data_IF_374672597765
#
_entry.id   IF_374672597765
#
_cell.length_a   1.000
_cell.length_b   1.000
_cell.length_c   1.000
_cell.angle_alpha   90.00
_cell.angle_beta   90.00
_cell.angle_gamma   90.00
#
_symmetry.space_group_name_H-M   'P 1'
#
loop_
_entity.id
_entity.type
_entity.pdbx_description
1 polymer ?
#
# COMPACT_ATOMS: atom_id res chain seq x y z
N UNK A 1 -38.58 -28.12 27.59
CA UNK A 1 -38.51 -27.25 26.66
C UNK A 1 -37.15 -27.05 26.60
N UNK A 2 -36.40 -27.39 25.78
CA UNK A 2 -34.96 -27.38 25.53
C UNK A 2 -34.78 -25.72 24.64
N UNK A 3 -33.68 -25.04 25.19
CA UNK A 3 -33.46 -23.62 24.47
C UNK A 3 -32.10 -24.12 23.21
N UNK A 4 -32.69 -24.26 22.20
CA UNK A 4 -31.90 -24.40 20.78
C UNK A 4 -31.37 -22.99 20.59
N UNK A 5 -29.68 -23.01 21.51
CA UNK A 5 -29.00 -22.24 20.92
C UNK A 5 -28.76 -22.38 19.70
N UNK A 6 -28.75 -20.98 19.04
CA UNK A 6 -28.57 -21.17 17.73
C UNK A 6 -26.98 -20.23 17.91
N UNK A 7 -26.09 -21.39 17.53
CA UNK A 7 -24.87 -20.74 17.45
C UNK A 7 -24.67 -20.40 16.35
N UNK A 8 -24.78 -18.80 16.05
CA UNK A 8 -24.36 -17.99 14.76
C UNK A 8 -22.47 -18.21 14.36
N UNK A 9 -22.61 -19.13 13.73
CA UNK A 9 -21.23 -19.75 13.08
C UNK A 9 -20.35 -18.58 12.73
N UNK A 10 -19.61 -17.81 13.78
CA UNK A 10 -18.57 -16.91 13.17
C UNK A 10 -17.74 -17.66 12.03
N UNK A 11 -18.20 -17.34 11.06
CA UNK A 11 -16.90 -17.44 9.81
C UNK A 11 -15.80 -16.53 10.55
N UNK A 12 -14.87 -17.45 10.65
CA UNK A 12 -13.94 -17.07 11.25
C UNK A 12 -12.89 -15.85 10.39
N UNK A 13 -13.20 -15.05 10.94
CA UNK A 13 -12.28 -13.73 10.19
C UNK A 13 -10.93 -14.09 9.85
N UNK A 14 -10.22 -14.39 8.67
CA UNK A 14 -9.14 -14.49 8.25
C UNK A 14 -8.01 -13.31 8.22
N UNK A 15 -7.32 -13.01 9.03
CA UNK A 15 -6.32 -12.46 8.52
C UNK A 15 -5.86 -12.34 6.80
N UNK A 16 -6.00 -13.26 5.82
CA UNK A 16 -5.92 -13.02 4.65
C UNK A 16 -7.19 -12.50 3.93
N UNK A 17 -8.27 -12.81 4.42
CA UNK A 17 -8.96 -11.60 3.49
C UNK A 17 -9.37 -10.60 3.88
N UNK A 18 -8.38 -10.12 5.32
CA UNK A 18 -8.65 -8.88 5.29
C UNK A 18 -7.72 -8.31 4.64
N UNK A 19 -6.53 -8.60 4.70
CA UNK A 19 -5.56 -8.03 3.53
C UNK A 19 -6.01 -8.17 1.74
N UNK A 20 -6.40 -9.04 1.68
CA UNK A 20 -6.75 -9.34 -0.28
C UNK A 20 -8.39 -8.04 -0.05
N UNK A 21 -8.96 -7.78 1.19
CA UNK A 21 -9.77 -6.84 1.38
C UNK A 21 -9.23 -5.17 1.08
N UNK A 22 -8.02 -4.92 2.04
CA UNK A 22 -7.57 -3.78 1.96
C UNK A 22 -7.13 -3.29 0.75
N UNK A 23 -6.34 -4.50 -0.05
CA UNK A 23 -5.72 -4.17 -1.38
C UNK A 23 -6.77 -4.07 -2.40
N UNK A 24 -8.10 -4.81 -2.92
CA UNK A 24 -9.07 -4.48 -3.23
C UNK A 24 -9.49 -3.26 -3.32
N UNK A 25 -10.09 -2.62 -1.80
CA UNK A 25 -10.65 -1.74 -1.56
C UNK A 25 -9.70 -0.13 -1.80
N UNK A 26 -8.45 -0.35 -2.20
CA UNK A 26 -7.17 0.68 -2.37
C UNK A 26 -7.67 0.68 -4.55
N UNK A 27 -7.21 -0.15 -4.84
CA UNK A 27 -7.55 -0.26 -6.36
C UNK A 27 -9.14 0.53 -6.89
N UNK A 28 -9.92 -0.12 -6.28
CA UNK A 28 -11.46 0.15 -6.45
C UNK A 28 -11.65 1.53 -5.69
N UNK A 29 -11.04 2.20 -4.64
CA UNK A 29 -11.33 3.43 -4.31
C UNK A 29 -10.12 4.55 -5.31
N UNK A 30 -8.74 4.01 -5.67
CA UNK A 30 -8.24 4.97 -6.50
C UNK A 30 -8.96 5.38 -7.80
N UNK A 31 -8.31 6.94 -8.12
CA UNK A 31 -8.67 7.13 -9.38
C UNK A 31 -7.49 6.69 -10.68
N UNK A 32 -7.80 6.55 -12.12
CA UNK A 32 -6.62 5.84 -12.94
C UNK A 32 -5.64 6.70 -13.09
N UNK A 33 -5.76 8.40 -12.80
CA UNK A 33 -4.82 9.38 -12.75
C UNK A 33 -3.93 9.83 -11.75
N UNK A 34 -4.22 9.27 -10.28
CA UNK A 34 -3.41 8.83 -9.18
C UNK A 34 -2.98 7.41 -9.31
N UNK A 35 -3.68 6.84 -9.96
CA UNK A 35 -2.75 5.19 -10.20
C UNK A 35 -1.91 4.87 -10.98
N UNK A 36 -2.11 5.71 -11.83
CA UNK A 36 -1.20 6.12 -13.22
C UNK A 36 0.06 6.59 -12.66
N UNK A 37 0.10 7.68 -11.81
CA UNK A 37 1.12 8.55 -11.06
C UNK A 37 1.48 7.46 -10.25
N UNK A 38 1.37 7.01 -9.17
CA UNK A 38 1.88 6.09 -8.02
C UNK A 38 2.38 4.75 -8.60
N UNK A 39 2.16 4.18 -10.22
CA UNK A 39 3.02 3.17 -10.66
C UNK A 39 4.10 3.65 -12.05
N UNK A 40 3.70 4.28 -12.25
CA UNK A 40 4.18 4.88 -13.77
C UNK A 40 5.61 5.84 -13.43
N UNK A 41 5.27 6.66 -12.72
CA UNK A 41 6.55 7.57 -11.98
C UNK A 41 7.97 6.41 -11.48
N UNK A 42 7.82 5.67 -10.53
CA UNK A 42 8.29 4.74 -9.69
C UNK A 42 8.79 4.00 -10.83
N UNK A 43 8.09 3.36 -12.06
CA UNK A 43 8.83 2.31 -13.13
C UNK A 43 9.88 3.43 -13.70
N UNK A 44 9.63 4.50 -14.19
CA UNK A 44 10.20 5.32 -14.97
C UNK A 44 11.30 5.43 -14.33
N UNK A 45 11.38 6.05 -13.30
CA UNK A 45 12.27 6.64 -12.50
C UNK A 45 13.61 5.49 -12.07
N UNK A 46 12.70 4.28 -11.95
CA UNK A 46 13.27 2.69 -11.98
C UNK A 46 14.07 2.72 -13.12
N UNK A 47 13.27 2.46 -14.40
CA UNK A 47 14.56 1.98 -15.38
C UNK A 47 15.55 3.07 -15.98
N UNK A 48 14.88 4.56 -15.68
CA UNK A 48 16.28 5.42 -16.10
C UNK A 48 17.54 4.98 -14.92
N UNK A 49 17.62 4.91 -13.28
CA UNK A 49 18.01 4.91 -12.75
C UNK A 49 18.83 3.23 -13.16
N UNK A 50 18.17 2.20 -13.48
CA UNK A 50 18.87 0.60 -13.76
C UNK A 50 19.96 0.62 -14.88
N UNK A 51 19.21 1.38 -15.72
CA UNK A 51 19.68 1.83 -17.28
C UNK A 51 21.08 2.52 -17.13
N UNK A 52 21.04 3.16 -16.44
CA UNK A 52 22.28 3.91 -16.26
C UNK A 52 23.34 3.23 -15.19
N UNK A 53 23.09 2.44 -14.63
CA UNK A 53 24.36 1.96 -13.47
C UNK A 53 24.41 0.97 -14.73
N UNK A 54 23.48 0.21 -15.41
CA UNK A 54 23.95 -1.13 -16.40
C UNK A 54 24.64 -0.53 -17.12
N UNK A 55 24.73 0.31 -17.95
CA UNK A 55 25.72 1.19 -18.95
C UNK A 55 26.88 1.39 -18.02
N UNK A 56 27.05 2.20 -17.00
CA UNK A 56 28.38 2.68 -16.15
C UNK A 56 29.18 1.70 -15.77
N UNK A 57 28.45 0.52 -15.55
CA UNK A 57 29.17 -0.54 -14.77
C UNK A 57 29.24 -1.99 -15.06
N UNK A 58 30.48 -2.35 -14.85
CA UNK A 58 31.60 -3.14 -15.62
C UNK A 58 31.02 -4.38 -15.16
N UNK A 59 31.43 -4.29 -13.63
CA UNK A 59 31.29 -5.22 -12.77
C UNK A 59 29.79 -6.11 -12.13
N UNK A 60 29.10 -6.73 -12.89
CA UNK A 60 27.75 -7.52 -11.93
C UNK A 60 27.57 -7.47 -10.22
N UNK A 61 28.83 -8.05 -10.14
CA UNK A 61 28.95 -7.52 -8.52
C UNK A 61 28.97 -6.04 -7.60
N UNK A 62 29.06 -5.47 -8.71
CA UNK A 62 28.71 -3.65 -8.10
C UNK A 62 27.87 -3.65 -8.36
N UNK A 63 26.66 -4.26 -9.51
CA UNK A 63 25.23 -3.70 -9.44
C UNK A 63 24.63 -4.64 -8.33
N UNK A 64 25.08 -5.74 -7.88
CA UNK A 64 24.57 -6.19 -6.83
C UNK A 64 24.43 -5.16 -5.75
N UNK A 65 25.32 -5.25 -5.01
CA UNK A 65 26.02 -4.33 -4.03
C UNK A 65 25.07 -3.01 -3.98
N UNK A 66 24.93 -2.53 -5.09
CA UNK A 66 24.09 -1.41 -5.05
C UNK A 66 22.93 -1.70 -4.98
N UNK A 67 22.02 -2.74 -5.51
CA UNK A 67 20.74 -2.73 -4.73
C UNK A 67 20.43 -3.30 -3.25
N UNK A 68 21.72 -4.19 -2.78
CA UNK A 68 21.74 -4.73 -1.63
C UNK A 68 21.57 -2.85 -0.50
N UNK A 69 22.77 -2.17 -0.61
CA UNK A 69 22.48 -0.45 -0.22
C UNK A 69 21.47 -0.19 0.04
N UNK A 70 20.89 0.03 -1.47
CA UNK A 70 19.51 0.44 -1.56
C UNK A 70 18.58 0.21 -0.72
N UNK A 71 18.46 -1.06 -1.18
CA UNK A 71 17.54 -1.57 0.01
C UNK A 71 17.44 -1.59 1.41
N UNK A 72 18.95 -1.92 1.88
CA UNK A 72 19.40 -1.41 3.60
C UNK A 72 18.52 0.10 3.67
N UNK A 73 18.85 1.02 2.88
CA UNK A 73 18.76 2.65 3.17
C UNK A 73 17.07 2.53 3.11
N UNK A 74 16.16 1.69 2.12
CA UNK A 74 15.25 1.40 1.68
C UNK A 74 14.44 0.93 3.23
N UNK A 75 14.66 -0.16 3.97
CA UNK A 75 14.04 -0.71 4.95
C UNK A 75 13.90 0.52 5.93
N UNK A 76 14.55 1.13 6.22
CA UNK A 76 14.45 2.50 6.82
C UNK A 76 13.71 3.06 7.09
N UNK A 77 13.40 3.55 6.00
CA UNK A 77 12.37 4.68 5.30
C UNK A 77 11.36 4.01 5.18
N UNK A 78 11.10 2.44 5.10
CA UNK A 78 9.63 1.98 4.85
C UNK A 78 9.30 1.56 6.15
N UNK A 79 10.02 1.18 7.71
CA UNK A 79 9.94 1.49 8.63
C UNK A 79 8.97 2.76 9.30
N UNK A 80 9.72 3.78 8.94
CA UNK A 80 9.40 5.14 9.36
C UNK A 80 8.15 5.25 9.02
N UNK A 81 8.00 5.14 7.64
CA UNK A 81 6.60 5.59 6.97
C UNK A 81 5.73 5.03 7.15
N UNK A 82 5.81 3.14 7.53
CA UNK A 82 4.94 2.46 8.33
C UNK A 82 4.62 2.73 9.56
N UNK A 83 5.53 3.33 10.52
CA UNK A 83 5.00 3.99 11.77
C UNK A 83 4.69 5.38 11.65
N UNK A 84 4.79 5.67 11.04
CA UNK A 84 3.70 7.19 10.17
C UNK A 84 2.24 7.05 10.13
N UNK A 85 2.19 6.00 9.00
CA UNK A 85 1.09 5.65 8.36
C UNK A 85 -0.01 5.21 9.62
N UNK A 86 0.59 4.04 10.27
CA UNK A 86 0.14 3.89 11.27
C UNK A 86 -0.45 4.70 12.83
N UNK A 87 0.48 5.20 12.65
CA UNK A 87 0.19 6.70 13.82
C UNK A 87 -0.94 7.81 13.45
N UNK A 88 -1.13 8.12 11.80
CA UNK A 88 -2.37 8.89 10.99
C UNK A 88 -3.56 8.31 11.40
N UNK A 89 -3.50 6.72 10.91
CA UNK A 89 -4.83 5.89 11.06
C UNK A 89 -5.31 6.22 12.41
N UNK A 90 -4.55 5.80 13.79
CA UNK A 90 -4.79 6.17 14.96
C UNK A 90 -5.61 7.51 15.71
N UNK A 91 -4.59 8.66 15.41
CA UNK A 91 -5.21 10.13 14.97
C UNK A 91 -6.45 10.12 14.37
N UNK A 92 -6.80 10.07 13.04
CA UNK A 92 -7.93 9.94 12.45
C UNK A 92 -8.95 8.58 13.12
N UNK A 93 -8.96 7.42 13.94
CA UNK A 93 -9.23 6.96 14.44
C UNK A 93 -9.94 7.57 15.77
N UNK A 94 -9.12 7.70 16.47
CA UNK A 94 -9.37 9.05 17.90
C UNK A 94 -10.37 10.25 17.73
N UNK A 95 -10.19 10.69 16.68
CA UNK A 95 -10.44 12.14 16.28
C UNK A 95 -12.22 11.73 16.13
N UNK A 96 -12.92 10.96 15.74
CA UNK A 96 -14.23 10.25 15.26
C UNK A 96 -14.75 9.50 15.41
N UNK A 97 -14.73 9.08 16.43
CA UNK A 97 -15.02 8.06 17.05
C UNK A 97 -17.02 8.03 16.88
N UNK A 98 -17.75 9.12 16.00
CA UNK A 98 -19.02 8.84 15.74
C UNK A 98 -19.31 8.50 14.30
N UNK A 99 -18.33 9.23 13.60
CA UNK A 99 -18.31 8.48 12.28
C UNK A 99 -17.56 7.21 11.98
N UNK A 100 -16.81 6.87 12.87
CA UNK A 100 -16.21 5.27 13.00
C UNK A 100 -17.44 4.39 13.50
N UNK A 101 -18.28 4.67 14.44
CA UNK A 101 -19.14 3.67 14.82
C UNK A 101 -20.42 3.38 13.83
N UNK A 102 -20.81 4.58 12.74
CA UNK A 102 -21.46 4.58 11.59
C UNK A 102 -20.71 3.34 10.56
N UNK A 103 -19.41 3.95 10.15
CA UNK A 103 -18.78 2.46 9.31
C UNK A 103 -18.30 1.12 9.92
N UNK A 104 -18.52 1.29 10.98
CA UNK A 104 -18.64 -0.57 11.62
C UNK A 104 -19.71 -0.93 11.58
N UNK A 105 -20.90 -0.63 11.57
CA UNK A 105 -22.36 -0.87 11.73
C UNK A 105 -23.03 -0.65 9.64
N UNK A 106 -22.41 -0.06 9.23
CA UNK A 106 -22.54 -0.24 7.49
C UNK A 106 -21.39 -1.33 6.91
N UNK A 107 -20.99 -1.75 7.32
CA UNK A 107 -20.26 -2.63 6.99
C UNK A 107 -20.64 -4.18 7.50
N UNK A 108 -21.56 -4.44 8.24
CA UNK A 108 -21.57 -5.89 8.91
C UNK A 108 -22.64 -6.34 7.83
N UNK A 109 -22.69 -7.80 7.99
CA UNK A 109 -22.74 -8.75 6.82
C UNK A 109 -24.34 -8.42 5.75
N UNK A 110 -24.24 -7.78 4.94
CA UNK A 110 -25.19 -8.01 4.10
C UNK A 110 -25.78 -9.41 3.46
N UNK A 111 -26.91 -9.51 3.76
CA UNK A 111 -27.87 -10.50 3.13
C UNK A 111 -27.88 -10.20 1.36
N UNK A 112 -27.35 -11.31 0.93
CA UNK A 112 -27.60 -11.30 -0.26
C UNK A 112 -28.87 -10.52 -1.03
N UNK A 113 -28.89 -9.24 -1.74
CA UNK A 113 -30.13 -8.60 -2.46
C UNK A 113 -29.34 -8.53 -4.14
N UNK A 114 -30.18 -9.22 -5.07
CA UNK A 114 -29.95 -9.66 -6.51
C UNK A 114 -29.09 -8.83 -7.54
N UNK A 115 -28.43 -8.86 -8.01
CA UNK A 115 -27.25 -8.46 -8.85
C UNK A 115 -28.27 -7.57 -9.79
N UNK A 116 -28.30 -5.74 -9.45
CA UNK A 116 -28.92 -5.41 -10.63
C UNK A 116 -27.97 -4.63 -11.68
N UNK A 117 -27.74 -4.75 -12.69
CA UNK A 117 -27.41 -4.36 -13.82
C UNK A 117 -27.01 -2.64 -13.81
N UNK A 118 -27.35 -1.76 -13.46
CA UNK A 118 -27.20 -0.96 -13.15
C UNK A 118 -26.23 0.11 -12.15
N UNK A 119 -25.24 -0.66 -11.75
CA UNK A 119 -24.63 -0.68 -10.61
C UNK A 119 -23.83 0.27 -10.62
N UNK A 120 -23.20 0.91 -11.49
CA UNK A 120 -22.25 1.98 -11.95
C UNK A 120 -23.42 3.98 -11.70
N UNK A 121 -24.79 3.67 -12.34
CA UNK A 121 -25.27 4.58 -12.38
C UNK A 121 -25.83 4.95 -11.25
N UNK A 122 -26.27 3.80 -10.05
CA UNK A 122 -26.41 3.98 -8.64
C UNK A 122 -25.44 4.35 -8.17
N UNK A 123 -24.02 3.92 -8.55
CA UNK A 123 -22.66 4.50 -7.58
C UNK A 123 -22.57 5.62 -7.77
N UNK A 124 -22.69 6.31 -9.37
CA UNK A 124 -22.07 7.97 -9.32
C UNK A 124 -23.37 8.19 -8.53
N UNK A 125 -24.70 8.19 -8.36
CA UNK A 125 -25.85 9.35 -7.30
C UNK A 125 -25.04 8.66 -6.03
N UNK A 126 -24.91 7.17 -5.76
CA UNK A 126 -24.44 7.15 -4.12
C UNK A 126 -23.38 7.98 -3.62
N UNK A 127 -22.07 8.23 -4.76
CA UNK A 127 -20.86 8.86 -4.34
C UNK A 127 -21.16 10.63 -4.60
N UNK A 128 -22.52 11.39 -4.86
CA UNK A 128 -22.36 12.49 -5.04
C UNK A 128 -23.10 12.92 -3.74
N UNK A 129 -23.92 12.05 -2.48
CA UNK A 129 -24.96 12.37 -1.78
C UNK A 129 -24.63 12.24 -0.19
N UNK A 130 -23.69 11.35 -0.20
CA UNK A 130 -22.52 11.13 1.56
C UNK A 130 -21.07 11.26 1.20
N UNK A 131 -20.75 12.88 1.73
CA UNK A 131 -19.68 13.62 1.42
C UNK A 131 -18.88 13.23 2.15
N UNK A 132 -19.49 13.26 3.73
CA UNK A 132 -18.49 12.60 5.10
C UNK A 132 -18.22 11.65 5.46
N UNK A 133 -18.72 10.46 5.66
CA UNK A 133 -18.79 9.29 5.65
C UNK A 133 -17.76 8.68 4.88
N UNK A 134 -17.91 8.87 3.74
CA UNK A 134 -16.96 8.31 2.67
C UNK A 134 -15.44 9.02 2.46
N UNK A 135 -15.28 10.13 2.95
CA UNK A 135 -13.81 10.57 3.15
C UNK A 135 -12.95 9.81 4.17
N UNK A 136 -13.49 9.75 5.23
CA UNK A 136 -13.01 9.20 6.47
C UNK A 136 -12.69 7.63 5.81
N UNK A 137 -13.56 6.74 5.41
CA UNK A 137 -13.64 5.26 5.12
C UNK A 137 -12.33 5.06 3.77
N UNK A 138 -12.11 6.07 2.82
CA UNK A 138 -11.33 6.13 1.70
C UNK A 138 -9.86 6.79 2.06
N UNK A 139 -9.56 7.52 3.30
CA UNK A 139 -8.74 7.72 3.76
C UNK A 139 -8.37 6.70 4.57
N UNK A 140 -9.02 6.17 5.43
CA UNK A 140 -8.43 4.66 6.29
C UNK A 140 -8.27 3.45 5.50
N UNK A 141 -8.26 3.38 4.31
CA UNK A 141 -8.10 2.39 3.41
C UNK A 141 -7.29 2.63 2.62
N UNK A 142 -6.73 3.86 2.05
CA UNK A 142 -5.46 4.29 1.34
C UNK A 142 -4.09 4.18 2.67
N UNK A 143 -4.51 4.45 3.85
CA UNK A 143 -3.31 4.36 5.07
C UNK A 143 -3.13 2.91 4.95
N UNK A 144 -4.15 1.80 5.04
CA UNK A 144 -3.97 0.54 5.92
C UNK A 144 -3.30 -0.11 4.16
N UNK A 145 -3.78 0.19 3.13
CA UNK A 145 -2.98 -0.21 2.30
C UNK A 145 -1.97 -0.09 2.19
N UNK A 146 -1.16 1.21 2.36
CA UNK A 146 0.46 1.43 2.59
C UNK A 146 1.16 1.04 3.68
N UNK A 147 0.37 1.05 5.23
CA UNK A 147 1.33 -0.09 6.10
C UNK A 147 1.39 -1.37 5.16
N UNK A 148 -0.05 -2.01 4.59
CA UNK A 148 0.63 -3.34 4.33
C UNK A 148 1.56 -3.67 3.69
N UNK A 149 1.38 -2.64 2.43
CA UNK A 149 2.83 -3.13 1.68
C UNK A 149 3.94 -2.77 2.13
N UNK A 150 4.58 -1.56 2.88
CA UNK A 150 5.20 -1.61 3.47
C UNK A 150 5.90 -2.52 4.11
N UNK A 151 5.27 -2.92 5.07
CA UNK A 151 5.61 -4.63 6.36
C UNK A 151 6.00 -5.39 5.17
N UNK A 152 5.29 -5.45 3.98
CA UNK A 152 5.57 -6.89 3.29
C UNK A 152 7.17 -6.56 2.29
N UNK A 153 7.31 -5.23 2.32
CA UNK A 153 8.40 -4.65 2.12
C UNK A 153 9.65 -4.74 2.92
N UNK A 154 9.61 -4.94 4.08
CA UNK A 154 10.05 -4.52 5.21
C UNK A 154 10.43 -6.23 5.25
N UNK A 155 10.01 -7.22 5.54
CA UNK A 155 9.24 -8.36 5.54
C UNK A 155 11.01 -8.80 4.20
N UNK A 156 10.29 -8.82 2.96
CA UNK A 156 11.37 -9.16 1.89
C UNK A 156 12.52 -8.39 1.66
N UNK A 157 12.83 -7.27 2.02
CA UNK A 157 13.91 -6.50 1.83
C UNK A 157 15.08 -6.68 3.48
N UNK A 158 14.33 -7.23 4.41
CA UNK A 158 15.30 -8.08 5.50
C UNK A 158 15.76 -9.01 4.65
N UNK A 159 14.63 -10.04 4.72
CA UNK A 159 15.33 -11.66 4.27
C UNK A 159 16.35 -11.25 3.07
N UNK A 160 16.51 -10.18 2.04
CA UNK A 160 17.17 -9.82 0.84
C UNK A 160 18.80 -9.85 1.28
N UNK A 161 18.46 -8.88 2.85
CA UNK A 161 19.52 -7.98 3.53
C UNK A 161 20.49 -9.46 3.67
N UNK A 162 19.63 -10.21 4.82
CA UNK A 162 20.56 -11.56 5.63
C UNK A 162 20.90 -12.21 4.76
N UNK A 163 20.46 -12.50 3.32
CA UNK A 163 20.82 -13.43 2.48
C UNK A 163 22.09 -13.10 1.16
N UNK A 164 22.22 -11.48 1.36
CA UNK A 164 22.76 -10.88 0.00
C UNK A 164 24.11 -11.86 -0.03
N UNK A 165 25.16 -11.46 1.43
CA UNK A 165 26.46 -12.17 1.42
C UNK A 165 27.05 -13.53 0.75
N UNK A 166 25.77 -14.20 0.83
CA UNK A 166 26.05 -15.22 0.30
C UNK A 166 25.68 -15.67 -1.20
N UNK A 167 24.48 -14.81 -1.31
CA UNK A 167 24.30 -14.62 -3.21
C UNK A 167 25.37 -14.11 -3.69
N UNK A 168 25.94 -13.01 -3.21
CA UNK A 168 27.11 -12.84 -3.81
C UNK A 168 28.38 -13.69 -3.56
N UNK A 169 28.66 -14.40 -2.81
CA UNK A 169 29.39 -15.47 -3.25
C UNK A 169 29.57 -16.46 -3.81
N UNK A 170 28.32 -17.19 -3.74
CA UNK A 170 27.57 -17.78 -4.61
C UNK A 170 27.68 -17.37 -6.29
N UNK A 171 27.00 -15.96 -6.92
CA UNK A 171 27.71 -15.67 -7.93
C UNK A 171 29.29 -15.76 -8.46
N UNK A 172 29.83 -15.25 -7.43
CA UNK A 172 31.43 -15.94 -7.92
C UNK A 172 31.86 -17.19 -8.31
N UNK A 173 31.22 -18.23 -7.32
CA UNK A 173 31.70 -19.37 -7.78
C UNK A 173 30.81 -20.30 -8.98
N UNK A 174 29.34 -19.17 -9.48
CA UNK A 174 28.97 -19.58 -10.86
C UNK A 174 29.67 -18.73 -12.12
N UNK A 175 31.18 -19.84 -12.28
CA UNK A 175 31.62 -19.51 -13.66
C UNK A 175 30.56 -19.62 -14.94
N UNK A 176 30.03 -20.66 -15.32
CA UNK A 176 28.98 -20.92 -16.09
C UNK A 176 27.99 -19.68 -16.64
N UNK A 177 27.77 -18.58 -16.26
CA UNK A 177 26.87 -17.52 -16.88
C UNK A 177 27.45 -16.19 -17.73
N UNK A 178 27.00 -16.32 -18.43
CA UNK A 178 27.64 -15.25 -19.15
C UNK A 178 27.45 -13.80 -18.56
N UNK A 179 28.62 -13.11 -18.12
CA UNK A 179 29.00 -11.99 -17.97
C UNK A 179 27.47 -10.76 -18.48
N UNK A 180 27.60 -10.81 -19.57
CA UNK A 180 26.14 -9.83 -20.04
C UNK A 180 24.99 -10.21 -19.79
N UNK A 181 24.39 -11.75 -19.31
CA UNK A 181 23.08 -12.27 -19.05
C UNK A 181 23.40 -11.83 -17.95
N UNK A 182 23.83 -11.83 -17.05
CA UNK A 182 23.91 -11.90 -15.43
C UNK A 182 23.64 -10.53 -14.92
N UNK A 183 24.44 -9.58 -16.01
CA UNK A 183 23.87 -7.77 -15.76
C UNK A 183 22.16 -7.43 -16.11
N UNK A 184 22.25 -8.22 -17.33
CA UNK A 184 20.64 -7.72 -17.83
C UNK A 184 19.88 -8.33 -17.13
N UNK A 185 20.03 -9.05 -16.23
CA UNK A 185 19.02 -10.11 -15.30
C UNK A 185 19.13 -9.36 -13.94
N UNK A 186 20.26 -8.87 -13.22
CA UNK A 186 20.26 -8.32 -12.11
C UNK A 186 19.77 -7.11 -12.32
N UNK A 187 20.21 -6.45 -13.29
CA UNK A 187 19.49 -5.08 -13.36
C UNK A 187 18.23 -4.96 -13.65
N UNK A 188 17.50 -6.13 -14.01
CA UNK A 188 15.85 -6.31 -14.09
C UNK A 188 15.06 -5.97 -12.86
N UNK A 189 15.62 -7.27 -12.32
CA UNK A 189 15.62 -7.73 -10.35
C UNK A 189 15.43 -6.50 -9.54
N UNK A 190 16.59 -5.59 -10.03
CA UNK A 190 17.29 -4.17 -9.19
C UNK A 190 15.59 -3.11 -9.79
N UNK A 191 15.66 -3.22 -11.00
CA UNK A 191 14.56 -2.37 -11.39
C UNK A 191 13.19 -2.61 -10.71
N UNK A 192 12.83 -3.84 -11.01
CA UNK A 192 11.51 -4.39 -10.29
C UNK A 192 11.35 -3.72 -8.53
N UNK A 193 12.64 -4.23 -7.74
CA UNK A 193 13.04 -4.41 -6.49
C UNK A 193 12.51 -2.47 -6.09
N UNK A 194 13.59 -1.92 -6.83
CA UNK A 194 13.26 -0.06 -6.84
C UNK A 194 12.01 0.03 -7.26
N UNK A 195 11.34 -0.31 -8.08
CA UNK A 195 10.03 0.12 -8.56
C UNK A 195 8.86 -0.05 -7.09
N UNK A 196 9.29 -0.97 -6.80
CA UNK A 196 8.21 -1.64 -5.34
C UNK A 196 8.26 -0.51 -4.39
N UNK A 197 9.56 -0.29 -3.90
CA UNK A 197 9.66 0.41 -2.91
C UNK A 197 9.24 1.98 -3.13
N UNK A 198 9.71 2.64 -4.63
CA UNK A 198 9.66 3.51 -4.97
C UNK A 198 7.66 3.85 -5.25
N UNK A 199 7.28 2.90 -5.55
CA UNK A 199 5.95 2.81 -5.33
C UNK A 199 4.79 3.15 -4.09
N UNK A 200 5.68 2.20 -3.14
CA UNK A 200 5.40 2.57 -1.60
C UNK A 200 5.25 3.97 -1.13
N UNK A 201 7.08 4.51 -1.52
CA UNK A 201 7.04 6.00 -0.78
C UNK A 201 5.96 6.74 -1.44
N UNK A 202 5.64 6.19 -3.28
CA UNK A 202 4.95 7.91 -3.89
C UNK A 202 3.31 7.71 -2.98
N UNK A 203 3.17 6.23 -2.69
CA UNK A 203 1.53 6.10 -1.94
C UNK A 203 1.99 6.52 -0.60
N UNK A 204 2.78 6.64 0.16
CA UNK A 204 2.62 7.29 1.43
C UNK A 204 2.71 8.83 1.32
N UNK A 205 3.45 9.44 0.59
CA UNK A 205 3.22 11.38 0.18
C UNK A 205 2.11 11.30 -0.34
N UNK A 206 1.17 10.66 -1.48
CA UNK A 206 -0.40 10.89 -1.08
C UNK A 206 -1.11 11.05 -0.17
N UNK A 207 -0.85 9.64 0.97
CA UNK A 207 -1.16 9.92 2.18
C UNK A 207 -1.29 10.87 2.87
N UNK A 208 -0.13 11.65 3.01
CA UNK A 208 0.30 12.55 3.75
C UNK A 208 -0.74 13.74 3.27
N UNK A 209 -0.84 14.30 1.55
CA UNK A 209 -1.90 15.08 1.48
C UNK A 209 -3.43 14.80 1.31
N UNK A 210 -4.15 13.57 1.83
CA UNK A 210 -4.95 13.19 2.50
C UNK A 210 -5.18 13.05 3.46
N UNK A 211 -4.51 13.06 4.02
CA UNK A 211 -4.64 13.36 5.71
C UNK A 211 -4.45 14.63 5.68
N UNK A 212 -3.90 16.04 4.88
CA UNK A 212 -3.75 17.22 5.36
C UNK A 212 -5.10 17.73 4.63
N UNK A 213 -5.53 17.16 4.22
CA UNK A 213 -7.40 17.50 3.19
C UNK A 213 -7.88 17.17 4.53
N UNK A 214 -8.65 15.53 4.96
CA UNK A 214 -9.17 15.33 6.21
C UNK A 214 -8.94 16.15 6.85
N UNK A 215 -7.44 17.03 7.51
CA UNK A 215 -7.71 17.67 8.69
C UNK A 215 -8.42 18.80 8.88
N UNK A 216 -7.96 19.45 7.40
CA UNK A 216 -9.00 20.92 6.73
C UNK A 216 -10.34 21.04 6.83
N UNK A 217 -10.42 19.52 6.72
CA UNK A 217 -12.34 18.97 6.50
C UNK A 217 -12.52 19.12 7.80
N UNK A 218 -12.16 17.96 8.92
CA UNK A 218 -12.47 18.34 10.06
C UNK A 218 -12.89 20.10 11.30
N UNK A 219 -11.61 20.79 10.73
CA UNK A 219 -11.39 22.25 10.78
C UNK A 219 -12.68 22.61 10.26
N UNK A 220 -13.09 23.16 9.17
CA UNK A 220 -14.45 23.67 8.39
C UNK A 220 -15.36 23.20 9.61
N UNK A 221 -15.90 21.48 9.59
CA UNK A 221 -16.81 20.82 10.45
C UNK A 221 -17.05 21.53 11.67
N UNK A 222 -15.83 22.12 12.49
CA UNK A 222 -15.92 22.26 13.67
C UNK A 222 -16.66 23.86 13.93
N UNK A 223 -16.64 24.57 13.03
CA UNK A 223 -16.71 26.02 12.79
C UNK A 223 -18.42 26.49 12.25
N UNK A 224 -19.21 25.35 11.71
CA UNK A 224 -20.32 25.58 11.60
C UNK A 224 -21.22 25.15 12.51
N UNK A 225 -20.84 24.34 13.48
CA UNK A 225 -21.18 23.80 14.79
C UNK A 225 -21.21 24.83 15.32
N UNK A 226 -20.26 25.92 15.60
CA UNK A 226 -20.14 26.94 16.75
C UNK A 226 -20.84 27.92 16.38
N UNK A 227 -21.99 28.34 15.40
CA UNK A 227 -22.93 28.94 15.28
C UNK A 227 -24.31 29.08 15.32
N UNK A 228 -24.44 27.88 15.41
CA UNK A 228 -25.75 27.63 16.16
C UNK A 228 -25.94 27.69 17.82
#
# INVERSE_FOLDING_TARGET
MAFKVKTRTNKAESVNRDLYHIIKDYFHCSSIKELTFDILIPVFVSILIFATIGAMTVSTTTILKIIVNLNTSSINVMAILAGFNTASVAVIASTNKSILNQLYNVTGPQNNTKKNKNFFANIWSIIVEKKDENILKITISFFSYAIAMQLIILILGSIIVATSDNVIEFYRQLSFINKMSARIIISILGTTWLTLILHCLFVSLRNVSLLYRYVLFLGKNKDDKSTD
#
